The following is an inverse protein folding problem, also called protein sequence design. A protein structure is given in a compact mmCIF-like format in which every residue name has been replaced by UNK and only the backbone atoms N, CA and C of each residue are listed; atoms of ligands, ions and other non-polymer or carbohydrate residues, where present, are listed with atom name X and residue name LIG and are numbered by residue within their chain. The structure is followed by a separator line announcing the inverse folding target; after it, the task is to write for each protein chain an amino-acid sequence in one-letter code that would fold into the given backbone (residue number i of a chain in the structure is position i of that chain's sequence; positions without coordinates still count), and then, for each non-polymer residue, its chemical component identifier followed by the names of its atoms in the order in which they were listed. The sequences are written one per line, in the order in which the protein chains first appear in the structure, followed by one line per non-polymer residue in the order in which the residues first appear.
data_IF_778318902709
#
_entry.id   IF_778318902709
#
_cell.length_a   1.000
_cell.length_b   1.000
_cell.length_c   1.000
_cell.angle_alpha   90.00
_cell.angle_beta   90.00
_cell.angle_gamma   90.00
#
_symmetry.space_group_name_H-M   'P 1'
#
loop_
_entity.id
_entity.type
_entity.pdbx_description
1 polymer ?
#
# COMPACT_ATOMS: atom_id res chain seq x y z
N UNK A 1 -10.55 34.86 10.49
CA UNK A 1 -11.87 33.62 9.99
C UNK A 1 -10.51 32.41 9.99
N UNK A 2 -11.07 31.24 10.88
CA UNK A 2 -10.44 29.63 10.24
C UNK A 2 -10.50 29.00 9.08
N UNK A 3 -9.93 28.57 8.45
CA UNK A 3 -10.40 28.34 6.89
C UNK A 3 -11.26 26.85 6.88
N UNK A 4 -12.38 27.10 6.31
CA UNK A 4 -13.13 25.71 6.86
C UNK A 4 -13.76 24.70 5.69
N UNK A 5 -12.66 23.74 5.69
CA UNK A 5 -12.82 22.48 4.80
C UNK A 5 -13.35 21.52 4.56
N UNK A 6 -14.61 21.39 5.92
CA UNK A 6 -15.53 20.04 6.16
C UNK A 6 -16.19 19.92 5.35
N UNK A 7 -16.37 20.90 4.28
CA UNK A 7 -17.29 20.73 2.61
C UNK A 7 -16.43 19.71 1.40
N UNK A 8 -14.92 20.34 2.03
CA UNK A 8 -14.23 19.41 0.45
C UNK A 8 -14.11 17.86 0.46
N UNK A 9 -14.58 17.02 -0.09
CA UNK A 9 -14.60 15.68 -0.45
C UNK A 9 -13.30 15.32 -0.10
N UNK A 10 -13.05 14.49 0.72
CA UNK A 10 -11.72 13.54 0.64
C UNK A 10 -11.46 12.10 -0.42
N UNK A 11 -11.03 12.75 -1.04
CA UNK A 11 -10.02 11.45 -2.12
C UNK A 11 -8.93 10.74 -1.58
N UNK A 12 -8.93 10.17 -0.74
CA UNK A 12 -7.71 9.10 -0.25
C UNK A 12 -7.08 8.22 -1.29
N UNK A 13 -6.08 9.05 -1.54
CA UNK A 13 -4.93 8.70 -3.25
C UNK A 13 -4.44 7.20 -2.45
N UNK A 14 -4.16 6.77 -1.38
CA UNK A 14 -3.92 5.96 -1.14
C UNK A 14 -3.70 5.00 0.57
N UNK A 15 -4.58 3.92 0.21
CA UNK A 15 -5.27 3.30 1.69
C UNK A 15 -5.18 1.68 1.17
N UNK A 16 -5.36 0.97 2.20
CA UNK A 16 -5.58 -0.40 2.19
C UNK A 16 -7.46 -0.89 3.19
N UNK A 17 -7.72 -1.52 2.15
CA UNK A 17 -8.50 -2.81 2.80
C UNK A 17 -8.97 -3.00 4.34
N UNK A 18 -9.85 -2.64 4.53
CA UNK A 18 -10.68 -3.14 6.21
C UNK A 18 -10.66 -4.03 6.45
N UNK A 19 -9.78 -4.91 7.82
CA UNK A 19 -9.36 -5.96 8.34
C UNK A 19 -11.22 -6.26 8.30
N UNK A 20 -11.09 -7.75 8.83
CA UNK A 20 -12.71 -8.57 8.45
C UNK A 20 -12.60 -9.03 9.77
N UNK A 21 -11.76 -8.80 10.50
CA UNK A 21 -11.49 -9.53 11.83
C UNK A 21 -10.89 -8.15 12.34
N UNK A 22 -11.99 -7.29 13.37
CA UNK A 22 -11.70 -6.38 14.15
C UNK A 22 -10.73 -6.56 15.81
N UNK A 23 -9.94 -5.44 15.99
CA UNK A 23 -9.77 -5.65 17.14
C UNK A 23 -10.26 -5.26 18.38
N UNK A 24 -10.10 -6.69 19.13
CA UNK A 24 -11.11 -7.02 20.03
C UNK A 24 -11.57 -6.26 21.11
N UNK A 25 -10.09 -5.45 21.38
CA UNK A 25 -9.57 -4.48 22.79
C UNK A 25 -8.75 -4.04 22.61
N UNK A 26 -8.44 -2.89 23.46
CA UNK A 26 -6.99 -1.98 22.99
C UNK A 26 -5.81 -2.68 23.06
N UNK A 27 -5.72 -3.76 23.65
CA UNK A 27 -4.41 -4.22 23.04
C UNK A 27 -3.87 -4.88 21.98
N UNK A 28 -5.08 -5.42 21.56
CA UNK A 28 -5.35 -5.74 20.20
C UNK A 28 -4.92 -4.56 19.33
N UNK A 29 -5.82 -3.14 19.31
CA UNK A 29 -6.05 -1.94 18.67
C UNK A 29 -4.73 -1.66 18.39
N UNK A 30 -3.92 -1.48 19.65
CA UNK A 30 -2.53 -0.61 19.32
C UNK A 30 -1.50 -0.71 18.86
N UNK A 31 -1.35 -1.99 17.97
CA UNK A 31 -0.69 -3.09 17.27
C UNK A 31 -0.57 -1.94 16.26
N UNK A 32 -2.01 -1.92 15.68
CA UNK A 32 -2.25 -0.67 14.23
C UNK A 32 -2.32 0.75 14.54
N UNK A 33 -1.49 1.11 15.82
CA UNK A 33 -0.97 2.36 15.69
C UNK A 33 0.11 2.50 16.09
N UNK A 34 1.41 1.53 15.09
CA UNK A 34 2.68 1.35 15.16
C UNK A 34 2.77 0.81 14.05
N UNK A 35 4.24 0.89 13.38
CA UNK A 35 5.01 0.17 12.56
C UNK A 35 5.63 -0.88 12.80
N UNK A 36 5.96 -0.86 14.25
CA UNK A 36 6.83 -2.05 15.11
C UNK A 36 6.34 -3.09 15.15
N UNK A 37 6.59 -4.57 15.06
CA UNK A 37 6.58 -5.66 15.14
C UNK A 37 7.22 -5.77 16.74
N UNK A 38 7.31 -5.11 17.07
CA UNK A 38 8.14 -5.77 19.02
C UNK A 38 6.45 -5.41 19.43
N UNK A 39 5.82 -6.44 20.07
CA UNK A 39 5.12 -6.27 20.81
C UNK A 39 5.00 -5.62 22.08
N UNK A 40 6.08 -5.67 22.60
CA UNK A 40 6.22 -4.44 24.27
C UNK A 40 6.12 -3.24 23.45
N UNK A 41 6.33 -2.80 22.70
CA UNK A 41 5.96 -1.51 21.75
C UNK A 41 4.70 -1.40 22.01
N UNK A 42 3.95 -1.72 21.38
CA UNK A 42 2.46 -1.47 21.15
C UNK A 42 1.81 -1.73 22.65
N UNK A 43 2.35 -2.35 23.64
CA UNK A 43 2.12 -3.03 25.02
C UNK A 43 2.59 -1.16 25.84
N UNK A 44 3.69 -1.04 25.83
CA UNK A 44 4.37 -0.29 26.94
C UNK A 44 4.70 1.51 25.55
N UNK A 45 4.51 1.08 24.95
CA UNK A 45 5.32 2.74 24.35
C UNK A 45 3.93 3.58 23.98
N UNK A 46 3.17 2.73 22.95
CA UNK A 46 2.24 3.26 22.20
C UNK A 46 0.81 3.92 23.16
N UNK A 47 0.51 3.72 23.97
CA UNK A 47 -0.15 4.14 25.04
C UNK A 47 0.05 5.61 25.61
N UNK A 48 1.76 5.88 25.53
CA UNK A 48 2.18 7.30 25.16
C UNK A 48 2.16 8.29 24.03
N UNK A 49 1.91 7.82 23.12
CA UNK A 49 2.09 8.20 22.08
C UNK A 49 0.77 9.45 21.28
N UNK A 50 1.10 10.43 21.03
CA UNK A 50 -0.12 11.52 20.09
C UNK A 50 -0.94 10.34 19.66
N UNK A 51 -0.88 9.32 18.69
CA UNK A 51 -1.45 9.26 17.59
C UNK A 51 -2.65 8.06 18.37
N UNK A 52 -2.35 7.58 19.53
CA UNK A 52 -3.02 6.66 21.05
C UNK A 52 -4.03 7.46 21.26
N UNK A 53 -3.67 8.88 22.20
CA UNK A 53 -4.75 9.91 22.46
C UNK A 53 -5.91 10.55 21.68
N UNK A 54 -4.84 10.49 20.72
CA UNK A 54 -5.67 11.05 19.06
C UNK A 54 -6.77 10.07 18.94
N UNK A 55 -6.73 9.16 18.55
CA UNK A 55 -7.60 7.75 18.27
C UNK A 55 -8.39 7.59 19.16
N UNK A 56 -7.88 7.62 21.02
CA UNK A 56 -9.26 7.41 21.71
C UNK A 56 -10.04 8.41 21.34
N UNK A 57 -9.86 9.36 21.91
CA UNK A 57 -10.71 10.85 21.84
C UNK A 57 -11.69 10.73 20.64
N UNK A 58 -11.31 10.62 19.27
CA UNK A 58 -12.13 11.03 18.19
C UNK A 58 -12.68 9.69 18.19
N UNK A 59 -12.67 9.02 18.40
CA UNK A 59 -13.35 7.42 18.20
C UNK A 59 -14.49 7.59 19.61
N UNK A 60 -14.09 8.05 20.62
CA UNK A 60 -15.05 8.45 21.58
C UNK A 60 -16.27 9.78 21.14
N UNK A 61 -15.73 10.43 21.03
CA UNK A 61 -16.40 11.78 20.29
C UNK A 61 -17.62 11.17 19.07
N UNK A 62 -16.80 10.69 17.95
CA UNK A 62 -18.14 9.28 17.12
C UNK A 62 -18.72 8.73 17.97
N UNK A 63 -18.43 7.81 18.88
CA UNK A 63 -19.23 6.74 19.05
C UNK A 63 -20.07 7.18 20.15
N UNK A 64 -19.99 8.69 20.60
CA UNK A 64 -21.14 9.19 21.96
C UNK A 64 -20.73 8.64 23.03
N UNK A 65 -19.38 8.30 22.84
CA UNK A 65 -18.78 7.78 24.15
C UNK A 65 -17.75 7.86 25.27
N UNK A 66 -17.82 7.67 26.48
CA UNK A 66 -16.60 8.37 27.70
C UNK A 66 -15.60 7.98 26.93
N UNK A 67 -14.16 8.97 26.67
CA UNK A 67 -12.92 9.41 26.48
C UNK A 67 -12.03 8.34 26.77
N UNK A 68 -12.09 7.28 27.07
CA UNK A 68 -11.58 5.72 27.70
C UNK A 68 -11.12 4.16 26.95
N UNK A 69 -10.10 3.55 26.93
CA UNK A 69 -10.40 2.37 26.20
C UNK A 69 -11.63 1.33 26.08
N UNK A 70 -12.16 1.32 27.47
CA UNK A 70 -13.01 0.08 27.41
C UNK A 70 -14.26 0.37 27.48
N UNK A 71 -14.92 2.05 27.34
CA UNK A 71 -15.82 2.48 26.62
C UNK A 71 -15.66 2.69 25.16
N UNK A 72 -14.62 2.98 24.65
CA UNK A 72 -14.74 3.03 23.07
C UNK A 72 -14.78 1.34 22.63
N UNK A 73 -13.91 1.11 22.90
CA UNK A 73 -13.80 -0.59 22.31
C UNK A 73 -15.18 -1.42 22.17
N UNK A 74 -16.35 -1.27 23.92
CA UNK A 74 -17.04 -2.01 24.20
C UNK A 74 -18.45 -1.21 22.88
N UNK A 75 -18.04 0.44 22.56
CA UNK A 75 -19.00 1.15 21.41
C UNK A 75 -18.83 0.53 19.95
N UNK A 76 -17.47 0.40 19.96
CA UNK A 76 -16.81 -0.39 18.48
C UNK A 76 -17.32 -1.61 18.71
N UNK A 77 -17.22 -2.21 19.23
CA UNK A 77 -18.11 -4.01 18.73
C UNK A 77 -19.28 -3.74 18.84
N UNK A 78 -20.01 -2.90 20.04
CA UNK A 78 -21.60 -2.97 19.33
C UNK A 78 -22.24 -2.45 18.43
N UNK A 79 -21.22 -1.66 17.95
CA UNK A 79 -21.20 -0.84 16.04
C UNK A 79 -21.34 -1.70 15.00
N UNK A 80 -20.40 -2.59 15.57
CA UNK A 80 -19.61 -3.50 14.19
C UNK A 80 -18.95 -2.27 13.61
N UNK A 81 -18.22 -3.26 12.58
CA UNK A 81 -17.11 -2.45 11.36
C UNK A 81 -18.05 -2.02 10.03
N UNK A 82 -18.93 -2.66 9.83
CA UNK A 82 -19.94 -1.72 8.71
C UNK A 82 -20.41 -0.90 9.15
N UNK A 83 -21.19 -0.71 10.07
CA UNK A 83 -21.64 0.51 10.32
C UNK A 83 -20.51 2.00 10.86
N UNK A 84 -19.39 1.26 11.38
CA UNK A 84 -18.56 2.22 11.72
C UNK A 84 -17.75 2.54 10.70
N UNK A 85 -17.65 1.71 9.40
CA UNK A 85 -16.75 2.24 8.06
C UNK A 85 -17.90 3.34 7.83
N UNK A 86 -18.89 3.19 7.08
CA UNK A 86 -20.30 3.91 6.73
C UNK A 86 -20.43 5.64 7.79
N UNK A 87 -20.42 5.57 9.22
CA UNK A 87 -20.55 6.51 9.65
C UNK A 87 -19.17 7.38 9.72
N UNK A 88 -17.95 6.91 9.65
CA UNK A 88 -16.50 7.72 9.27
C UNK A 88 -16.14 8.02 8.07
N UNK A 89 -17.13 6.79 6.88
CA UNK A 89 -17.12 7.79 5.39
C UNK A 89 -18.16 9.05 5.12
N UNK A 90 -19.14 8.80 5.92
CA UNK A 90 -20.10 10.34 5.79
C UNK A 90 -19.45 10.94 6.82
N UNK A 91 -18.76 10.93 7.82
CA UNK A 91 -18.31 12.05 8.35
C UNK A 91 -17.11 13.04 8.36
N UNK A 92 -15.73 11.80 7.67
CA UNK A 92 -15.06 12.42 6.84
C UNK A 92 -15.27 13.20 5.50
N UNK A 93 -15.84 13.37 4.99
CA UNK A 93 -16.77 13.41 3.87
C UNK A 93 -16.23 12.95 2.63
N UNK A 94 -16.06 11.66 3.18
CA UNK A 94 -14.84 10.84 2.39
C UNK A 94 -15.77 10.96 0.58
N UNK A 95 -15.00 10.84 -0.33
CA UNK A 95 -16.05 10.51 -1.69
C UNK A 95 -15.12 9.16 -2.51
N UNK A 96 -13.88 9.10 -2.34
CA UNK A 96 -13.13 8.24 -3.43
C UNK A 96 -12.09 7.23 -2.36
N UNK A 97 -12.18 6.12 -2.46
CA UNK A 97 -11.07 5.20 -2.24
C UNK A 97 -10.15 4.73 -3.27
N UNK A 98 -8.88 4.77 -2.92
CA UNK A 98 -7.95 4.00 -4.40
C UNK A 98 -6.78 3.46 -2.95
N UNK A 99 -7.61 2.19 -3.43
CA UNK A 99 -6.82 0.79 -2.43
C UNK A 99 -5.77 0.17 -3.20
N UNK A 100 -4.95 -0.05 -2.57
CA UNK A 100 -3.72 -0.86 -2.51
C UNK A 100 -4.23 -2.32 -2.17
N UNK A 101 -4.38 -3.47 -3.24
CA UNK A 101 -4.85 -4.49 -2.91
C UNK A 101 -3.67 -5.48 -2.49
N UNK A 102 -2.70 -5.30 -2.88
CA UNK A 102 -0.95 -5.85 -2.71
C UNK A 102 -0.97 -6.04 -1.26
N UNK A 103 -1.82 -5.59 -0.53
CA UNK A 103 -1.67 -6.12 1.03
C UNK A 103 -2.35 -6.63 2.10
N UNK A 104 -2.01 -7.42 2.85
CA UNK A 104 -3.73 -8.00 3.64
C UNK A 104 -4.76 -9.12 3.23
N UNK A 105 -4.36 -9.77 1.45
CA UNK A 105 -5.29 -10.24 0.96
C UNK A 105 -6.46 -10.95 1.68
N UNK A 106 -5.85 -11.98 2.36
CA UNK A 106 -6.66 -12.78 3.20
C UNK A 106 -7.45 -12.32 4.85
N UNK A 107 -6.51 -11.06 4.98
CA UNK A 107 -7.28 -10.65 6.70
C UNK A 107 -8.47 -9.18 6.19
N UNK A 108 -8.22 -9.37 5.04
CA UNK A 108 -9.03 -7.61 4.56
C UNK A 108 -10.33 -8.07 3.57
N UNK A 109 -11.06 -7.26 3.77
CA UNK A 109 -12.56 -7.17 2.88
C UNK A 109 -12.24 -7.55 1.50
N UNK A 110 -13.21 -7.97 0.31
CA UNK A 110 -12.66 -7.86 -0.98
C UNK A 110 -13.38 -6.66 -1.66
N UNK A 111 -12.97 -5.68 -2.47
CA UNK A 111 -13.45 -4.76 -3.57
C UNK A 111 -14.94 -4.54 -3.21
N UNK A 112 -15.27 -5.81 -3.49
CA UNK A 112 -17.08 -5.92 -4.33
C UNK A 112 -17.51 -5.93 -2.80
N UNK A 113 -17.14 -6.05 -1.72
CA UNK A 113 -17.33 -6.28 -0.20
C UNK A 113 -17.37 -5.16 0.22
N UNK A 114 -16.38 -4.26 0.29
CA UNK A 114 -16.09 -3.14 0.87
C UNK A 114 -17.23 -2.19 0.02
N UNK A 115 -17.90 -2.31 -1.57
CA UNK A 115 -18.41 -1.54 -2.15
C UNK A 115 -20.04 -1.79 -1.27
N UNK A 116 -19.97 -2.58 -1.05
CA UNK A 116 -21.44 -2.87 -0.61
C UNK A 116 -21.66 -2.39 1.14
N UNK A 117 -20.60 -2.27 1.57
CA UNK A 117 -20.26 -1.78 3.29
C UNK A 117 -20.51 -0.06 2.87
N UNK A 118 -19.89 0.56 1.92
CA UNK A 118 -19.32 1.42 2.01
C UNK A 118 -20.59 2.21 0.78
N UNK A 119 -21.48 2.29 0.08
CA UNK A 119 -21.87 2.18 -1.48
C UNK A 119 -21.80 3.63 -1.66
N UNK A 120 -21.75 4.50 -0.61
CA UNK A 120 -21.65 6.10 -0.79
C UNK A 120 -20.29 6.62 -1.32
N UNK A 121 -19.48 5.64 -1.57
CA UNK A 121 -18.03 6.20 -1.86
C UNK A 121 -17.60 5.54 -3.25
N UNK A 122 -16.89 6.10 -4.29
CA UNK A 122 -16.31 5.41 -5.22
C UNK A 122 -14.86 4.56 -4.73
N UNK A 123 -15.00 3.42 -4.61
CA UNK A 123 -13.85 2.35 -4.65
C UNK A 123 -12.88 2.00 -5.75
N UNK A 124 -11.84 2.69 -5.85
CA UNK A 124 -10.67 2.18 -7.10
C UNK A 124 -9.70 1.26 -6.67
N UNK A 125 -9.25 0.00 -7.86
CA UNK A 125 -8.22 -0.29 -7.19
C UNK A 125 -6.64 0.09 -7.71
N UNK A 126 -5.45 0.03 -7.28
CA UNK A 126 -4.12 0.15 -7.43
C UNK A 126 -3.32 -0.84 -7.35
N UNK A 127 -2.98 -1.63 -8.36
CA UNK A 127 -2.67 -2.77 -8.51
C UNK A 127 -0.53 -2.96 -8.03
N UNK A 128 -0.06 -3.85 -6.89
CA UNK A 128 1.25 -3.49 -6.55
C UNK A 128 1.83 -4.29 -7.35
N UNK A 129 3.06 -3.65 -7.86
CA UNK A 129 3.51 -4.37 -8.90
C UNK A 129 4.58 -5.69 -8.55
N UNK A 130 5.14 -5.32 -7.13
CA UNK A 130 5.76 -6.74 -6.56
C UNK A 130 5.19 -8.05 -6.17
N UNK A 131 3.41 -7.68 -5.55
CA UNK A 131 2.93 -9.15 -5.94
C UNK A 131 2.67 -9.96 -7.11
N UNK A 132 2.23 -8.73 -8.07
CA UNK A 132 2.00 -9.19 -9.32
C UNK A 132 3.43 -9.86 -10.54
N UNK A 133 4.60 -9.13 -9.93
CA UNK A 133 5.67 -10.19 -10.25
C UNK A 133 6.14 -10.99 -9.67
N UNK A 134 5.89 -11.43 -8.44
CA UNK A 134 6.03 -12.79 -7.82
C UNK A 134 4.80 -13.65 -8.23
N UNK A 135 3.91 -13.54 -8.59
CA UNK A 135 2.39 -14.25 -9.36
C UNK A 135 3.26 -14.82 -10.25
N UNK A 136 3.76 -13.86 -10.97
CA UNK A 136 3.78 -14.28 -12.97
C UNK A 136 5.04 -15.18 -13.15
N UNK A 137 6.30 -14.54 -12.12
CA UNK A 137 7.42 -15.04 -11.72
C UNK A 137 7.23 -17.17 -11.58
N UNK A 138 6.30 -17.08 -10.54
CA UNK A 138 5.72 -18.48 -10.14
C UNK A 138 5.00 -19.37 -11.31
N UNK A 139 4.51 -18.12 -12.42
CA UNK A 139 3.74 -18.89 -13.48
C UNK A 139 4.26 -19.21 -14.74
N UNK A 140 5.87 -18.05 -14.75
CA UNK A 140 6.21 -18.66 -15.73
C UNK A 140 7.50 -19.64 -16.08
N UNK A 141 7.56 -20.40 -17.47
CA UNK A 141 8.28 -21.30 -17.97
C UNK A 141 9.40 -20.81 -17.49
N UNK A 142 10.08 -19.50 -18.09
CA UNK A 142 11.30 -18.78 -18.59
C UNK A 142 11.24 -17.20 -18.88
N UNK A 143 12.31 -16.69 -18.74
CA UNK A 143 12.22 -15.50 -18.88
C UNK A 143 11.71 -14.38 -19.90
N UNK A 144 11.44 -14.53 -20.93
CA UNK A 144 10.53 -14.67 -22.30
C UNK A 144 9.14 -14.51 -22.06
N UNK A 145 8.58 -15.49 -21.53
CA UNK A 145 7.22 -15.95 -21.20
C UNK A 145 6.91 -15.07 -19.97
N UNK A 146 7.73 -14.77 -18.90
CA UNK A 146 7.62 -14.06 -17.99
C UNK A 146 7.61 -12.36 -18.37
N UNK A 147 7.87 -12.05 -19.47
CA UNK A 147 8.30 -10.68 -19.66
C UNK A 147 7.19 -10.35 -20.47
N UNK A 148 6.32 -11.22 -21.27
CA UNK A 148 5.43 -11.15 -22.28
C UNK A 148 4.14 -10.93 -21.55
N UNK A 149 4.09 -11.78 -20.43
CA UNK A 149 2.94 -11.97 -19.27
C UNK A 149 3.27 -10.45 -18.50
N UNK A 150 4.18 -10.16 -17.73
CA UNK A 150 4.41 -8.74 -17.52
C UNK A 150 3.85 -7.07 -18.07
N UNK A 151 4.54 -7.25 -19.32
CA UNK A 151 4.02 -6.08 -20.32
C UNK A 151 2.34 -6.41 -20.44
N UNK A 152 2.16 -7.51 -20.72
CA UNK A 152 0.19 -7.51 -21.21
C UNK A 152 0.04 -7.26 -19.74
N UNK A 153 0.31 -7.54 -19.15
CA UNK A 153 -0.64 -7.58 -17.37
C UNK A 153 -0.81 -5.72 -17.51
N UNK A 154 0.71 -4.96 -18.12
CA UNK A 154 0.71 -3.01 -18.00
C UNK A 154 0.55 -2.98 -18.89
N UNK A 155 -0.32 -3.54 -20.16
CA UNK A 155 -0.42 -2.78 -21.71
C UNK A 155 -1.44 -1.63 -21.58
N UNK A 156 -2.70 -2.07 -20.93
CA UNK A 156 -3.61 -0.96 -20.46
C UNK A 156 -4.34 -1.51 -19.17
N UNK A 157 -3.49 -0.82 -18.11
CA UNK A 157 -4.28 -0.29 -17.02
C UNK A 157 -5.73 -0.52 -16.26
N UNK A 158 -5.92 0.75 -16.98
CA UNK A 158 -7.35 1.16 -17.15
C UNK A 158 -8.38 -0.09 -17.83
N UNK A 159 -8.56 -0.37 -19.10
CA UNK A 159 -9.19 -1.21 -19.38
C UNK A 159 -9.11 -2.83 -18.26
N UNK A 160 -8.11 -2.76 -17.70
CA UNK A 160 -7.87 -3.70 -16.33
C UNK A 160 -8.28 -3.70 -15.08
N UNK A 161 -8.90 -1.88 -14.97
CA UNK A 161 -10.01 -1.71 -14.12
C UNK A 161 -8.97 -1.00 -12.63
N UNK A 162 -7.10 -0.99 -13.27
CA UNK A 162 -6.87 -0.22 -12.49
C UNK A 162 -6.62 1.12 -12.94
N UNK A 163 -6.30 2.34 -11.93
CA UNK A 163 -6.12 3.54 -11.62
C UNK A 163 -4.78 4.16 -11.50
N UNK A 164 -4.12 2.97 -11.06
CA UNK A 164 -2.59 3.43 -10.60
C UNK A 164 -1.95 2.25 -10.33
N UNK A 165 -0.74 2.55 -10.31
CA UNK A 165 0.12 1.31 -10.15
C UNK A 165 1.14 1.78 -8.60
N UNK A 166 1.41 0.93 -7.59
CA UNK A 166 2.19 0.94 -6.49
C UNK A 166 3.44 -0.02 -6.23
N UNK A 167 4.41 0.72 -6.25
CA UNK A 167 6.01 0.02 -5.80
C UNK A 167 6.08 -0.11 -4.38
N UNK A 168 6.59 -1.03 -3.69
CA UNK A 168 7.24 -1.51 -2.65
C UNK A 168 8.54 -2.06 -2.31
N UNK A 169 9.08 -1.50 -3.80
CA UNK A 169 10.56 -1.63 -4.02
C UNK A 169 11.61 -0.88 -2.66
N UNK A 170 11.09 0.17 -2.00
CA UNK A 170 11.76 0.40 -1.01
C UNK A 170 12.31 -0.60 0.49
N UNK A 171 10.94 -1.90 0.12
CA UNK A 171 10.96 -2.60 1.33
C UNK A 171 12.20 -3.84 0.34
N UNK A 172 12.34 -3.59 -0.33
CA UNK A 172 12.98 -4.78 -0.91
C UNK A 172 14.25 -4.55 -1.31
N UNK A 173 15.00 -3.65 -1.85
CA UNK A 173 16.16 -3.05 -2.60
C UNK A 173 16.34 -1.57 -2.71
N UNK A 174 15.37 -1.37 -1.88
CA UNK A 174 15.74 0.60 -1.95
C UNK A 174 15.44 0.95 -3.20
N UNK A 175 15.30 2.36 -2.76
CA UNK A 175 14.81 3.73 -3.86
C UNK A 175 16.16 3.95 -4.95
N UNK A 176 17.52 3.29 -5.00
CA UNK A 176 18.42 3.51 -5.97
C UNK A 176 18.09 2.86 -7.16
N UNK A 177 17.53 3.12 -7.68
CA UNK A 177 16.96 2.31 -8.97
C UNK A 177 18.20 2.78 -9.94
N UNK A 178 18.65 1.73 -10.69
CA UNK A 178 20.16 1.75 -11.24
C UNK A 178 19.38 1.28 -12.62
N UNK A 179 19.66 1.75 -14.09
CA UNK A 179 19.58 0.74 -15.28
C UNK A 179 20.27 -0.33 -15.31
N UNK A 180 19.21 -1.53 -15.64
CA UNK A 180 19.42 -3.11 -15.83
C UNK A 180 19.98 -3.41 -17.54
N UNK A 181 20.13 -4.40 -17.92
CA UNK A 181 20.65 -4.61 -19.49
C UNK A 181 19.99 -5.92 -19.06
N UNK A 182 19.24 -5.92 -19.88
CA UNK A 182 18.11 -7.50 -20.47
C UNK A 182 18.80 -9.12 -19.86
N UNK A 183 19.89 -9.23 -20.06
CA UNK A 183 21.17 -10.16 -20.17
C UNK A 183 20.90 -10.52 -18.41
N UNK A 184 21.50 -9.36 -17.80
CA UNK A 184 21.78 -9.10 -16.28
C UNK A 184 20.58 -9.72 -15.82
N UNK A 185 18.99 -9.12 -16.46
CA UNK A 185 17.81 -9.41 -15.40
C UNK A 185 17.76 -10.44 -15.62
N UNK A 186 17.93 -11.12 -17.16
CA UNK A 186 17.58 -12.56 -17.44
C UNK A 186 18.16 -13.33 -16.19
N UNK A 187 19.57 -13.28 -16.33
CA UNK A 187 20.54 -13.67 -14.97
C UNK A 187 19.67 -13.88 -13.83
N UNK A 188 19.30 -13.06 -13.55
CA UNK A 188 18.69 -12.66 -11.89
C UNK A 188 17.52 -13.65 -11.98
N UNK A 189 16.42 -13.29 -12.60
CA UNK A 189 15.02 -13.99 -12.94
C UNK A 189 15.61 -15.50 -13.21
N UNK A 190 16.53 -16.07 -13.35
CA UNK A 190 17.01 -17.86 -13.59
C UNK A 190 17.19 -18.16 -12.28
N UNK A 191 17.68 -17.09 -11.03
CA UNK A 191 18.39 -17.75 -10.02
C UNK A 191 16.63 -17.53 -8.71
N UNK A 192 15.93 -16.21 -9.13
CA UNK A 192 14.43 -16.23 -8.34
C UNK A 192 13.54 -16.98 -8.49
N UNK A 193 13.65 -17.91 -10.10
CA UNK A 193 12.67 -18.28 -10.72
C UNK A 193 12.67 -19.73 -10.12
N UNK A 194 13.99 -20.18 -9.63
CA UNK A 194 14.41 -21.91 -9.21
C UNK A 194 14.50 -21.76 -8.20
N UNK A 195 14.42 -20.97 -7.00
CA UNK A 195 14.13 -20.85 -5.61
C UNK A 195 12.99 -20.28 -5.30
N UNK A 196 11.98 -19.76 -6.12
CA UNK A 196 10.72 -19.37 -6.00
C UNK A 196 9.78 -20.91 -6.40
N UNK A 197 10.64 -21.86 -7.64
CA UNK A 197 9.45 -22.69 -7.93
C UNK A 197 9.70 -23.79 -6.94
N UNK A 198 10.96 -24.37 -6.16
CA UNK A 198 11.34 -25.35 -5.11
C UNK A 198 10.69 -24.86 -3.77
N UNK A 199 10.13 -23.43 -3.31
CA UNK A 199 9.35 -23.05 -2.38
C UNK A 199 7.94 -22.66 -1.94
N UNK A 200 7.82 -23.18 -3.48
CA UNK A 200 6.15 -22.75 -3.99
C UNK A 200 5.56 -21.12 -3.37
N UNK A 201 6.18 -20.46 -2.74
CA UNK A 201 5.88 -19.33 -2.60
C UNK A 201 7.57 -18.20 -3.22
N UNK A 202 7.45 -17.09 -3.16
CA UNK A 202 8.17 -16.16 -3.57
C UNK A 202 7.99 -14.57 -3.05
N UNK A 203 8.91 -13.96 -2.07
CA UNK A 203 8.99 -12.94 -1.81
C UNK A 203 10.50 -12.28 -2.65
N UNK A 204 10.17 -11.30 -3.82
CA UNK A 204 11.29 -10.37 -4.49
C UNK A 204 12.47 -9.43 -4.37
N UNK A 205 13.38 -9.82 -3.96
CA UNK A 205 14.54 -9.27 -3.27
C UNK A 205 15.66 -9.09 -4.47
N UNK A 206 15.39 -9.09 -5.22
CA UNK A 206 16.63 -9.09 -6.52
C UNK A 206 16.77 -8.12 -7.31
N UNK A 207 17.49 -7.04 -6.65
CA UNK A 207 17.54 -5.78 -6.83
C UNK A 207 17.74 -5.73 -8.69
N UNK A 208 18.58 -6.10 -9.71
CA UNK A 208 18.73 -6.29 -10.81
C UNK A 208 17.64 -6.80 -11.67
N UNK A 209 16.69 -7.55 -10.93
CA UNK A 209 15.51 -7.83 -11.85
C UNK A 209 14.40 -7.02 -11.37
N UNK A 210 13.81 -6.24 -9.79
CA UNK A 210 13.18 -5.20 -9.44
C UNK A 210 13.59 -4.15 -10.43
N UNK A 211 14.46 -3.46 -10.31
CA UNK A 211 15.08 -2.09 -11.07
C UNK A 211 14.43 -1.86 -12.61
N UNK A 212 14.99 -3.23 -13.05
CA UNK A 212 14.50 -3.93 -14.76
C UNK A 212 12.92 -3.66 -14.63
N UNK A 213 12.13 -4.31 -13.86
CA UNK A 213 10.97 -4.43 -13.96
C UNK A 213 10.05 -3.15 -13.53
N UNK A 214 11.09 -2.53 -12.79
CA UNK A 214 10.07 -0.99 -12.49
C UNK A 214 10.30 -0.01 -13.04
N UNK A 215 11.29 -0.22 -13.71
CA UNK A 215 12.12 0.79 -15.13
C UNK A 215 10.76 0.64 -15.91
N UNK A 216 10.18 -0.36 -16.25
CA UNK A 216 9.53 -0.61 -17.44
C UNK A 216 7.80 -0.25 -16.62
N UNK A 217 7.72 -0.63 -15.56
CA UNK A 217 6.16 -0.21 -15.34
C UNK A 217 6.44 1.70 -15.05
N UNK A 218 7.14 2.24 -15.22
CA UNK A 218 7.60 3.72 -15.09
C UNK A 218 7.24 4.41 -16.68
N UNK A 219 7.97 3.08 -17.22
CA UNK A 219 7.48 3.34 -19.35
C UNK A 219 6.14 3.46 -19.70
N UNK A 220 5.68 2.71 -18.74
CA UNK A 220 4.15 1.94 -19.13
C UNK A 220 3.28 3.21 -18.23
N UNK A 221 3.90 3.50 -16.83
CA UNK A 221 2.95 4.85 -16.43
C UNK A 221 2.95 6.20 -17.14
N UNK A 222 3.96 6.33 -17.78
CA UNK A 222 4.44 7.48 -18.89
C UNK A 222 3.39 7.40 -20.21
N UNK A 223 3.63 6.10 -20.67
CA UNK A 223 3.11 5.94 -22.49
C UNK A 223 1.25 6.01 -21.91
N UNK A 224 1.24 5.29 -21.02
CA UNK A 224 -0.58 5.74 -20.75
C UNK A 224 -1.00 6.52 -19.69
N UNK A 225 -0.06 7.67 -19.15
CA UNK A 225 -0.82 8.46 -17.99
C UNK A 225 -1.04 8.11 -16.80
N UNK A 226 -0.99 7.14 -16.35
CA UNK A 226 -1.35 6.57 -15.14
C UNK A 226 0.14 6.79 -13.79
N UNK A 227 -0.99 7.26 -13.32
CA UNK A 227 0.04 7.07 -11.92
C UNK A 227 0.92 5.80 -11.74
N UNK A 228 2.03 6.57 -10.54
CA UNK A 228 2.97 5.37 -10.01
C UNK A 228 3.64 5.65 -8.60
N UNK A 229 2.56 5.02 -7.89
CA UNK A 229 3.03 5.81 -6.14
C UNK A 229 4.54 4.48 -5.71
N UNK A 230 5.16 5.33 -5.21
CA UNK A 230 6.10 4.80 -4.30
C UNK A 230 6.29 4.44 -3.02
N UNK A 231 6.37 3.87 -2.10
CA UNK A 231 7.17 3.98 -0.91
C UNK A 231 8.05 4.44 -0.51
N UNK A 232 8.03 5.67 0.19
CA UNK A 232 9.08 6.31 0.35
C UNK A 232 9.28 6.76 2.02
N UNK A 233 10.41 6.72 2.69
CA UNK A 233 10.58 7.51 4.66
C UNK A 233 10.28 6.29 4.90
N UNK A 234 9.48 6.57 6.15
CA UNK A 234 9.38 5.26 7.16
C UNK A 234 8.97 4.30 6.59
N UNK A 235 8.67 3.42 7.50
CA UNK A 235 7.64 1.98 6.96
C UNK A 235 8.00 1.19 8.28
N UNK A 236 7.78 0.16 8.34
CA UNK A 236 8.00 -0.84 9.53
C UNK A 236 9.87 -1.89 9.25
N UNK A 237 10.24 -2.47 10.55
CA UNK A 237 11.00 -3.01 10.80
C UNK A 237 11.59 -3.94 9.49
N UNK A 238 10.92 -4.22 8.38
CA UNK A 238 11.32 -4.74 7.29
C UNK A 238 12.06 -3.86 6.19
N UNK A 239 11.92 -2.52 6.53
CA UNK A 239 12.74 -1.39 5.65
C UNK A 239 13.88 -1.02 6.40
N UNK A 240 15.13 -0.85 5.19
CA UNK A 240 16.35 -0.31 5.59
C UNK A 240 15.73 1.31 5.42
N UNK A 241 15.86 1.83 6.78
CA UNK A 241 15.77 3.52 6.25
C UNK A 241 16.63 3.97 5.70
N UNK A 242 17.90 3.71 5.46
CA UNK A 242 19.29 4.06 4.94
C UNK A 242 19.12 4.45 3.30
N UNK A 243 17.80 3.40 2.64
CA UNK A 243 17.85 3.13 1.34
C UNK A 243 16.58 3.70 0.61
N UNK A 244 15.73 4.67 1.43
CA UNK A 244 14.36 5.01 1.47
C UNK A 244 14.46 6.71 1.36
N UNK A 245 15.43 7.23 1.17
CA UNK A 245 15.65 8.75 0.89
C UNK A 245 14.75 9.10 -1.10
N UNK A 246 13.95 9.22 -0.44
CA UNK A 246 12.94 9.94 -2.43
C UNK A 246 13.85 10.45 -3.01
N UNK A 247 15.48 11.11 -2.85
CA UNK A 247 16.01 11.67 -3.83
C UNK A 247 16.95 10.57 -4.32
N UNK A 248 16.77 9.19 -3.78
CA UNK A 248 17.67 8.39 -4.30
C UNK A 248 17.04 8.01 -5.76
N UNK A 249 15.46 8.61 -6.13
CA UNK A 249 14.67 8.36 -7.50
C UNK A 249 15.13 8.79 -8.46
N UNK A 250 16.29 9.72 -8.09
CA UNK A 250 16.91 10.50 -9.67
C UNK A 250 16.74 9.75 -11.34
N UNK A 251 17.13 8.72 -11.12
CA UNK A 251 16.72 8.18 -12.54
C UNK A 251 14.96 8.43 -13.24
N UNK A 252 14.60 7.75 -12.37
CA UNK A 252 12.93 7.97 -12.68
C UNK A 252 12.12 9.24 -12.65
N UNK A 253 13.35 10.65 -11.94
CA UNK A 253 12.50 12.08 -12.12
C UNK A 253 13.57 12.28 -13.51
N UNK A 254 14.27 11.24 -14.20
CA UNK A 254 14.86 11.99 -15.58
C UNK A 254 14.12 12.53 -16.72
N UNK A 255 14.26 13.32 -17.47
CA UNK A 255 13.21 13.84 -18.56
C UNK A 255 12.44 12.95 -19.62
N UNK A 256 13.21 11.39 -19.81
CA UNK A 256 12.81 10.70 -20.60
C UNK A 256 11.50 9.96 -19.59
N UNK A 257 11.13 10.37 -18.67
CA UNK A 257 9.93 9.68 -17.97
C UNK A 257 9.13 11.00 -17.34
N UNK A 258 9.24 11.99 -18.32
CA UNK A 258 8.72 13.01 -17.28
C UNK A 258 6.75 12.95 -17.47
N UNK A 259 6.30 12.27 -18.24
CA UNK A 259 5.13 11.97 -18.57
C UNK A 259 4.21 10.89 -17.42
N UNK A 260 4.92 10.11 -16.61
CA UNK A 260 4.76 9.56 -15.70
C UNK A 260 4.10 10.46 -14.47
N UNK A 261 3.00 10.36 -13.84
CA UNK A 261 2.57 11.39 -12.63
C UNK A 261 3.22 10.52 -11.54
N UNK A 262 4.41 10.97 -10.48
CA UNK A 262 5.04 9.30 -9.71
C UNK A 262 4.31 10.56 -8.38
N UNK A 263 4.05 9.57 -7.20
CA UNK A 263 3.86 9.42 -6.38
C UNK A 263 4.52 9.57 -4.78
N UNK A 264 5.02 10.26 -4.37
CA UNK A 264 6.21 10.04 -2.89
C UNK A 264 5.08 9.61 -2.02
N UNK A 265 4.89 8.20 -1.38
CA UNK A 265 3.95 8.18 0.11
C UNK A 265 5.05 8.04 0.56
N UNK A 266 4.03 8.63 2.20
CA UNK A 266 5.17 9.20 3.29
C UNK A 266 6.21 10.43 2.94
N UNK A 267 6.28 10.28 1.74
CA UNK A 267 7.20 11.77 1.27
C UNK A 267 8.92 11.51 1.56
N UNK A 268 9.12 12.32 2.32
CA UNK A 268 10.86 11.69 2.77
C UNK A 268 10.71 11.40 4.26
N UNK A 269 10.08 11.28 5.40
CA UNK A 269 9.56 11.21 6.52
C UNK A 269 10.01 10.53 7.13
N UNK A 270 11.79 10.43 7.86
CA UNK A 270 12.38 11.96 7.98
C UNK A 270 12.75 12.77 6.68
#
# INVERSE_FOLDING_TARGET
MPLDLAAIPIVDNHCHSLLREQPADDAAFRAHLTESYIPDVARDDVPYSLGWHWAIRELASLLGCAANPDAVHSARREWGVERLAREIVKRANFRTWLIDTGYGADATYSLEDLRKIVPRIEIREIVRLEPLIERLILAADDFDSFLGAYEASLSDLRGSGYIGMKSVIAYRSGLQIERVARPTAADAFRSVHSAGRREGRLRIESKPLLDFLIIMAVEQAASQNVPIQFHTGLGDPDLDLTKVDPSSLRLIFADRYRNAPIVLLHSGYP
#
